data_IF_891145760911
#
_entry.id   IF_891145760911
#
_cell.length_a   1.000
_cell.length_b   1.000
_cell.length_c   1.000
_cell.angle_alpha   90.00
_cell.angle_beta   90.00
_cell.angle_gamma   90.00
#
_symmetry.space_group_name_H-M   'P 1'
#
loop_
_entity.id
_entity.type
_entity.pdbx_description
1 polymer ?
#
# COMPACT_ATOMS: atom_id res chain seq x y z
N UNK A 1 -9.89 -17.99 18.25
CA UNK A 1 -9.63 -16.88 17.17
C UNK A 1 -10.15 -15.89 16.95
N UNK A 2 -11.16 -15.85 17.70
CA UNK A 2 -11.93 -14.26 17.89
C UNK A 2 -10.95 -13.24 17.99
N UNK A 3 -9.90 -13.48 19.52
CA UNK A 3 -9.12 -12.94 20.16
C UNK A 3 -8.33 -12.15 19.40
N UNK A 4 -7.51 -12.85 18.49
CA UNK A 4 -6.53 -12.74 17.68
C UNK A 4 -6.80 -11.49 16.61
N UNK A 5 -8.22 -11.45 15.65
CA UNK A 5 -8.01 -10.53 15.06
C UNK A 5 -8.72 -9.24 15.80
N UNK A 6 -9.42 -8.99 17.24
CA UNK A 6 -9.58 -7.88 17.70
C UNK A 6 -8.33 -7.07 18.05
N UNK A 7 -7.80 -7.48 18.40
CA UNK A 7 -5.87 -6.92 18.99
C UNK A 7 -5.67 -6.72 17.43
N UNK A 8 -5.40 -6.86 16.56
CA UNK A 8 -4.86 -6.60 14.97
C UNK A 8 -6.02 -5.66 14.82
N UNK A 9 -7.00 -5.50 15.05
CA UNK A 9 -7.75 -4.12 14.66
C UNK A 9 -7.92 -2.72 15.48
N UNK A 10 -7.20 -2.98 16.58
CA UNK A 10 -7.02 -1.90 17.49
C UNK A 10 -5.23 -1.78 17.29
N UNK A 11 -4.76 -2.54 16.30
CA UNK A 11 -3.20 -2.50 16.53
C UNK A 11 -3.18 -1.78 15.17
N UNK A 12 -3.84 -1.79 13.97
CA UNK A 12 -4.05 -0.94 13.02
C UNK A 12 -3.84 0.12 12.70
N UNK A 13 -4.49 1.18 13.23
CA UNK A 13 -4.76 2.18 12.99
C UNK A 13 -2.99 2.80 13.76
N UNK A 14 -2.63 2.36 14.61
CA UNK A 14 -1.37 3.01 15.47
C UNK A 14 -0.15 2.54 14.41
N UNK A 15 -0.41 1.10 13.78
CA UNK A 15 0.85 1.05 12.56
C UNK A 15 0.18 2.17 11.36
N UNK A 16 -0.62 2.33 10.83
CA UNK A 16 -0.74 3.66 9.81
C UNK A 16 -0.65 4.77 10.58
N UNK A 17 -0.76 4.97 12.14
CA UNK A 17 0.39 6.31 12.32
C UNK A 17 1.62 6.42 12.47
N UNK A 18 2.41 5.47 12.79
CA UNK A 18 3.44 5.33 12.60
C UNK A 18 4.15 5.83 11.28
N UNK A 19 3.30 5.22 10.03
CA UNK A 19 3.82 6.10 8.79
C UNK A 19 4.42 7.42 8.60
N UNK A 20 3.51 8.08 9.59
CA UNK A 20 4.02 9.51 9.68
C UNK A 20 5.40 9.60 10.24
N UNK A 21 5.82 8.87 10.94
CA UNK A 21 6.96 9.51 12.06
C UNK A 21 8.31 9.45 10.94
N UNK A 22 9.29 10.54 10.91
CA UNK A 22 10.09 10.00 9.78
C UNK A 22 11.17 9.36 10.14
N UNK A 23 10.89 8.01 10.71
CA UNK A 23 11.90 7.27 11.06
C UNK A 23 11.67 6.12 9.74
N UNK A 24 12.63 6.11 8.60
CA UNK A 24 12.54 5.05 7.18
C UNK A 24 12.70 3.79 7.77
N UNK A 25 13.49 3.30 8.88
CA UNK A 25 13.27 2.21 8.98
C UNK A 25 11.83 1.41 9.77
N UNK A 26 11.28 2.37 10.39
CA UNK A 26 10.36 2.41 10.95
C UNK A 26 9.27 1.98 9.70
N UNK A 27 8.92 2.74 8.76
CA UNK A 27 8.08 2.78 7.79
C UNK A 27 8.41 1.29 7.19
N UNK A 28 9.64 1.53 6.62
CA UNK A 28 9.61 0.27 6.12
C UNK A 28 9.20 -1.36 6.50
N UNK A 29 9.64 -1.85 7.57
CA UNK A 29 8.96 -2.90 8.81
C UNK A 29 7.43 -2.41 9.00
N UNK A 30 6.73 -1.38 8.95
CA UNK A 30 5.59 -1.89 9.05
C UNK A 30 4.58 -1.51 7.78
N UNK A 31 5.59 -1.03 6.70
CA UNK A 31 4.72 -1.64 5.09
C UNK A 31 4.95 -2.81 4.83
N UNK A 32 6.09 -3.49 5.38
CA UNK A 32 6.00 -5.07 5.02
C UNK A 32 5.23 -6.14 5.99
N UNK A 33 4.97 -5.54 7.28
CA UNK A 33 3.98 -5.90 7.86
C UNK A 33 2.73 -5.95 7.34
N UNK A 34 2.24 -4.91 6.89
CA UNK A 34 0.73 -4.50 6.13
C UNK A 34 0.89 -5.35 4.99
N UNK A 35 1.96 -5.53 3.80
CA UNK A 35 2.16 -6.42 3.05
C UNK A 35 1.79 -8.56 3.54
N UNK A 36 2.49 -8.25 4.49
CA UNK A 36 2.10 -10.12 5.21
C UNK A 36 0.96 -10.32 5.88
N UNK A 37 0.25 -8.77 6.36
CA UNK A 37 -1.13 -8.58 6.47
C UNK A 37 -2.35 -8.93 5.22
N UNK A 38 -1.85 -8.47 4.18
CA UNK A 38 -2.59 -8.30 2.62
C UNK A 38 -2.41 -10.07 2.71
N UNK A 39 -2.01 -10.57 2.74
CA UNK A 39 -1.92 -11.99 2.39
C UNK A 39 -2.38 -13.06 3.11
N UNK A 40 -2.09 -12.71 4.30
CA UNK A 40 -2.63 -13.65 5.71
C UNK A 40 -4.01 -13.67 6.28
N UNK A 41 -4.28 -12.37 6.12
CA UNK A 41 -5.74 -11.59 6.58
C UNK A 41 -6.34 -10.07 6.17
N UNK A 42 -6.92 -10.51 4.33
CA UNK A 42 -6.98 -8.94 3.88
C UNK A 42 -8.00 -8.98 3.83
N UNK A 43 -9.09 -9.21 5.03
CA UNK A 43 -10.59 -9.06 5.50
C UNK A 43 -10.16 -7.75 6.46
N UNK A 44 -8.76 -7.91 7.53
CA UNK A 44 -8.72 -7.07 8.35
C UNK A 44 -8.16 -5.76 7.31
N UNK A 45 -7.11 -5.79 6.26
CA UNK A 45 -6.99 -4.95 5.02
C UNK A 45 -8.04 -4.00 4.81
N UNK A 46 -9.47 -4.87 4.09
CA UNK A 46 -10.99 -4.15 3.54
C UNK A 46 -11.05 -2.88 4.56
N UNK A 47 -10.63 -3.11 6.25
CA UNK A 47 -11.80 -1.60 7.04
C UNK A 47 -10.87 -1.02 6.97
N UNK A 48 -9.36 -1.01 6.51
CA UNK A 48 -9.01 0.58 6.45
C UNK A 48 -7.91 1.24 5.14
N UNK A 49 -8.59 0.01 3.90
CA UNK A 49 -8.09 0.83 2.47
C UNK A 49 -8.04 2.28 2.33
N UNK A 50 -9.43 2.79 3.32
CA UNK A 50 -9.79 4.12 2.97
C UNK A 50 -8.46 5.40 3.47
N UNK A 51 -7.99 4.70 4.34
CA UNK A 51 -6.68 5.19 4.74
C UNK A 51 -5.34 5.07 4.22
N UNK A 52 -5.53 3.58 4.38
CA UNK A 52 -4.15 2.98 3.59
C UNK A 52 -3.46 3.48 1.95
N UNK A 53 -4.65 2.98 1.17
CA UNK A 53 -4.37 3.91 0.02
C UNK A 53 -4.11 5.30 -0.49
N UNK A 54 -3.96 5.87 0.34
CA UNK A 54 -3.67 7.22 0.58
C UNK A 54 -2.37 7.49 1.46
N UNK A 55 -1.98 6.89 2.30
CA UNK A 55 -0.86 6.44 2.76
C UNK A 55 0.48 5.75 1.78
N UNK A 56 0.12 4.68 0.79
CA UNK A 56 0.95 3.78 0.35
C UNK A 56 1.29 4.63 -0.75
N UNK A 57 0.38 5.41 -1.32
CA UNK A 57 0.54 6.70 -2.10
C UNK A 57 1.34 7.76 -1.96
N UNK A 58 1.26 8.24 -0.60
CA UNK A 58 1.51 9.30 -0.04
C UNK A 58 3.47 8.62 0.09
N UNK A 59 3.42 7.95 0.74
CA UNK A 59 4.86 7.10 0.91
C UNK A 59 5.32 6.47 -0.25
N UNK A 60 4.78 6.77 -1.39
CA UNK A 60 5.78 6.21 -2.43
C UNK A 60 6.45 7.86 -3.64
N UNK A 61 6.31 8.56 -2.93
CA UNK A 61 6.61 10.01 -3.66
C UNK A 61 8.08 10.09 -2.86
N UNK A 62 8.86 11.28 -3.54
CA UNK A 62 9.87 11.22 -3.09
C UNK A 62 10.46 12.37 -2.15
N UNK A 63 10.30 12.48 -0.63
CA UNK A 63 10.96 13.17 0.18
C UNK A 63 11.92 12.53 0.87
N UNK A 64 12.58 13.64 1.91
CA UNK A 64 13.88 13.16 2.75
C UNK A 64 13.24 11.92 3.78
N UNK A 65 12.11 11.91 3.95
CA UNK A 65 11.89 10.80 4.56
C UNK A 65 11.37 9.57 4.26
N UNK A 66 11.21 9.84 2.87
CA UNK A 66 10.74 8.53 1.86
C UNK A 66 12.18 8.75 1.10
N UNK A 67 12.73 7.35 2.04
CA UNK A 67 13.90 6.99 1.27
C UNK A 67 13.69 6.03 0.19
N UNK A 68 14.51 5.65 -0.81
CA UNK A 68 14.16 4.47 -2.04
C UNK A 68 13.81 2.95 -1.45
N UNK A 69 13.74 2.78 0.02
CA UNK A 69 13.14 1.29 0.85
C UNK A 69 11.81 1.75 0.91
N UNK A 70 11.27 2.63 1.62
CA UNK A 70 10.23 3.17 1.46
C UNK A 70 9.01 3.24 0.77
N UNK A 71 9.81 3.88 -0.66
CA UNK A 71 8.90 3.91 -1.44
C UNK A 71 8.81 2.50 -2.45
N UNK A 72 9.89 1.72 -2.14
CA UNK A 72 9.65 0.82 -3.20
C UNK A 72 8.90 -0.43 -2.12
N UNK A 73 9.01 -0.17 -0.57
CA UNK A 73 7.52 -1.82 0.54
C UNK A 73 6.34 -0.80 0.17
N UNK A 74 6.00 0.66 -0.09
CA UNK A 74 4.41 1.19 -0.13
C UNK A 74 3.94 0.67 -1.69
N UNK A 75 4.57 0.33 -2.97
CA UNK A 75 4.77 0.56 -3.89
C UNK A 75 4.07 -1.23 -4.51
N UNK A 76 5.18 -1.64 -3.33
CA UNK A 76 4.93 -3.15 -3.20
C UNK A 76 3.45 -3.85 -2.71
N UNK A 77 3.41 -2.97 -1.66
CA UNK A 77 1.97 -2.74 -0.61
C UNK A 77 0.67 -2.74 -1.52
N UNK A 78 1.05 -1.45 -1.99
CA UNK A 78 0.32 -0.86 -2.74
C UNK A 78 -0.30 -2.06 -4.45
N UNK A 79 0.96 -2.56 -4.78
CA UNK A 79 0.68 -3.56 -5.93
C UNK A 79 -0.06 -4.72 -5.78
N UNK A 80 -0.02 -5.14 -4.73
CA UNK A 80 -0.58 -6.60 -4.06
C UNK A 80 -2.33 -6.58 -3.48
N UNK A 81 -3.05 -5.25 -3.33
CA UNK A 81 -4.40 -5.30 -3.25
C UNK A 81 -5.40 -5.80 -4.60
N UNK A 82 -5.34 -5.49 -6.20
CA UNK A 82 -5.98 -6.10 -7.19
C UNK A 82 -5.77 -7.63 -7.05
N UNK A 83 -4.91 -8.43 -6.42
CA UNK A 83 -4.90 -9.73 -6.65
C UNK A 83 -5.69 -9.87 -5.06
N UNK A 84 -5.35 -9.14 -3.43
CA UNK A 84 -5.85 -9.92 -2.56
C UNK A 84 -7.22 -9.43 -2.00
N UNK A 85 -7.75 -7.75 -2.35
CA UNK A 85 -9.00 -7.54 -2.47
C UNK A 85 -10.42 -7.35 -3.33
N UNK A 86 -11.27 -7.45 -2.77
CA UNK A 86 -12.57 -7.75 -3.70
C UNK A 86 -12.75 -5.98 -5.08
N UNK A 87 -12.85 -6.62 -5.99
CA UNK A 87 -13.34 -5.15 -6.66
C UNK A 87 -14.15 -4.29 -6.12
N UNK A 88 -14.94 -4.34 -5.62
CA UNK A 88 -16.29 -3.36 -5.24
C UNK A 88 -15.28 -2.23 -4.13
N UNK A 89 -14.53 -3.01 -3.38
CA UNK A 89 -13.73 -2.24 -2.31
C UNK A 89 -12.79 -1.60 -3.38
N UNK A 90 -12.10 -2.04 -4.29
CA UNK A 90 -11.02 -1.46 -4.80
C UNK A 90 -11.23 -0.21 -5.66
N UNK A 91 -12.38 -0.31 -6.52
CA UNK A 91 -12.88 0.76 -7.67
C UNK A 91 -13.21 2.00 -7.46
N UNK A 92 -13.53 2.14 -6.55
CA UNK A 92 -13.87 3.77 -5.69
C UNK A 92 -12.25 4.25 -6.38
N UNK A 93 -11.21 3.98 -5.93
CA UNK A 93 -9.71 4.48 -5.92
C UNK A 93 -9.01 3.74 -7.14
N UNK A 94 -9.48 3.38 -8.01
CA UNK A 94 -8.80 2.94 -8.82
C UNK A 94 -8.48 3.85 -10.00
N UNK A 95 -8.78 5.21 -10.26
CA UNK A 95 -8.67 6.40 -10.74
C UNK A 95 -7.57 7.05 -10.14
N UNK A 96 -7.61 7.14 -8.50
CA UNK A 96 -6.74 7.72 -7.96
C UNK A 96 -5.23 7.60 -8.13
N UNK A 97 -5.10 6.01 -7.35
CA UNK A 97 -3.83 5.36 -8.10
C UNK A 97 -3.18 5.38 -9.16
N UNK A 98 -4.01 5.09 -10.39
CA UNK A 98 -3.54 5.07 -12.04
C UNK A 98 -3.21 6.93 -12.07
N UNK A 99 -3.88 7.94 -11.37
CA UNK A 99 -2.93 9.41 -11.42
C UNK A 99 -1.87 9.58 -10.56
N UNK A 100 -2.11 8.97 -9.44
CA UNK A 100 -1.05 9.91 -8.46
C UNK A 100 0.61 8.43 -8.51
N UNK A 101 0.27 7.37 -9.23
CA UNK A 101 1.13 6.05 -9.60
C UNK A 101 2.16 7.17 -10.81
N UNK A 102 1.53 8.03 -11.34
CA UNK A 102 2.26 8.80 -12.86
C UNK A 102 3.88 9.16 -12.03
N UNK A 103 3.26 9.60 -11.29
CA UNK A 103 5.17 10.62 -10.23
C UNK A 103 6.01 9.53 -9.66
N UNK A 104 5.55 8.47 -9.75
CA UNK A 104 6.70 7.24 -8.73
C UNK A 104 6.95 6.47 -10.27
N UNK A 105 6.60 6.58 -11.66
CA UNK A 105 7.15 5.81 -12.37
C UNK A 105 8.06 6.88 -13.30
N UNK A 106 8.53 8.11 -12.55
CA UNK A 106 9.49 9.28 -13.18
C UNK A 106 10.57 9.06 -11.88
N UNK A 107 10.56 8.08 -11.13
CA UNK A 107 11.22 8.15 -9.65
C UNK A 107 12.97 8.27 -10.68
N UNK A 108 13.63 9.11 -9.63
CA UNK A 108 14.80 9.23 -10.16
C UNK A 108 15.44 7.74 -9.96
N UNK A 109 15.01 6.65 -9.48
CA UNK A 109 16.04 4.94 -9.11
C UNK A 109 15.03 4.27 -10.25
N UNK A 110 15.98 4.12 -10.80
CA UNK A 110 15.36 2.93 -11.95
C UNK A 110 14.67 1.71 -11.03
N UNK A 111 14.99 1.04 -10.05
CA UNK A 111 14.50 0.12 -9.18
C UNK A 111 13.06 0.66 -8.59
N UNK A 112 13.18 1.79 -8.40
CA UNK A 112 11.72 2.54 -7.68
C UNK A 112 10.58 2.38 -9.25
N UNK A 113 11.40 2.91 -10.26
CA UNK A 113 10.35 2.90 -11.39
C UNK A 113 9.57 1.35 -12.11
N UNK A 114 10.39 0.44 -11.25
CA UNK A 114 10.02 -1.10 -11.99
C UNK A 114 9.21 -1.35 -11.22
N UNK A 115 8.92 -1.14 -10.41
CA UNK A 115 8.07 -1.00 -9.07
C UNK A 115 6.90 -0.77 -8.94
N UNK A 116 6.88 0.64 -9.52
CA UNK A 116 5.98 1.61 -10.41
C UNK A 116 5.03 1.21 -11.29
N UNK A 117 5.70 0.50 -12.48
CA UNK A 117 5.60 -0.12 -13.29
C UNK A 117 4.00 -1.42 -13.27
N UNK A 118 5.21 -2.36 -12.40
CA UNK A 118 4.66 -3.10 -12.18
C UNK A 118 2.87 -3.10 -11.05
N UNK A 119 3.05 -2.16 -9.96
CA UNK A 119 2.26 -2.14 -9.30
C UNK A 119 1.01 -0.92 -9.95
N UNK A 120 1.11 -0.75 -11.31
CA UNK A 120 0.24 0.66 -12.29
C UNK A 120 0.11 -1.04 -13.35
N UNK A 121 0.71 -1.60 -13.64
CA UNK A 121 -0.17 -2.57 -14.36
C UNK A 121 -1.15 -3.54 -13.45
N UNK A 122 -0.77 -4.10 -12.55
CA UNK A 122 -1.57 -4.76 -11.50
C UNK A 122 -3.11 -3.79 -11.48
N UNK A 123 -2.69 -2.44 -11.01
CA UNK A 123 -4.22 -1.71 -10.82
C UNK A 123 -4.39 -1.30 -12.20
N UNK A 124 -4.40 -1.28 -13.45
CA UNK A 124 -4.87 -1.28 -14.94
C UNK A 124 -5.52 -2.37 -14.80
N UNK A 125 -5.53 -3.63 -15.05
CA UNK A 125 -6.09 -4.98 -14.96
C UNK A 125 -7.52 -4.82 -13.48
N UNK A 126 -7.66 -4.27 -13.42
CA UNK A 126 -8.53 -4.49 -11.92
C UNK A 126 -10.19 -4.34 -12.83
N UNK A 127 -10.20 -5.20 -12.77
CA UNK A 127 -11.56 -5.39 -13.49
C UNK A 127 -12.56 -6.19 -12.64
N UNK A 128 -13.73 -6.05 -12.85
CA UNK A 128 -14.38 -6.62 -12.29
C UNK A 128 -14.86 -8.64 -12.24
N UNK A 129 -14.61 -9.00 -10.80
CA UNK A 129 -14.70 -10.25 -11.56
C UNK A 129 -16.28 -10.66 -12.09
N UNK A 130 -16.32 -11.49 -13.45
CA UNK A 130 -17.58 -11.84 -14.01
C UNK A 130 -18.15 -13.00 -12.72
#
# INVERSE_FOLDING_TARGET
MLTNCILLLKLFPLLIQSLSLPDPNLKVSTLDTFHMTTADAPQVVVTHVNSLIPAMLNLSKATEANTMKVRIAALRCLSQFPSALRYDVLRPFKTQVLAELAQALDDKKRLVRRHAVDCRAKWLVLNSHI
#
